data_IF_300503704381
#
_entry.id   IF_300503704381
#
_cell.length_a   1.000
_cell.length_b   1.000
_cell.length_c   1.000
_cell.angle_alpha   90.00
_cell.angle_beta   90.00
_cell.angle_gamma   90.00
#
_symmetry.space_group_name_H-M   'P 1'
#
loop_
_entity.id
_entity.type
_entity.pdbx_description
1 polymer ?
#
# COMPACT_ATOMS: atom_id res chain seq x y z
N UNK A 1 4.00 -1.32 13.57
CA UNK A 1 5.08 -1.01 12.11
C UNK A 1 4.12 0.14 11.60
N UNK A 2 5.29 1.07 10.97
CA UNK A 2 4.84 1.91 10.20
C UNK A 2 4.73 1.68 8.94
N UNK A 3 3.78 2.09 7.86
CA UNK A 3 3.38 1.66 6.71
C UNK A 3 3.34 3.06 5.99
N UNK A 4 3.59 2.98 4.51
CA UNK A 4 3.14 3.76 3.61
C UNK A 4 2.53 3.13 2.13
N UNK A 5 1.43 3.55 2.31
CA UNK A 5 0.67 3.70 1.21
C UNK A 5 0.96 4.33 -0.29
N UNK A 6 1.45 3.55 -0.96
CA UNK A 6 2.26 4.64 -2.22
C UNK A 6 1.51 4.40 -3.58
N UNK A 7 1.11 5.32 -4.51
CA UNK A 7 -0.43 5.59 -5.33
C UNK A 7 0.42 6.10 -6.33
N UNK A 8 0.57 5.65 -7.65
CA UNK A 8 1.78 6.66 -8.56
C UNK A 8 0.93 7.00 -9.52
N UNK A 9 0.90 7.81 -10.59
CA UNK A 9 0.11 7.94 -11.15
C UNK A 9 1.92 8.19 -12.82
N UNK A 10 1.49 7.05 -13.59
CA UNK A 10 2.60 6.61 -14.56
C UNK A 10 1.61 7.45 -15.87
N UNK A 11 3.14 7.24 -16.77
CA UNK A 11 2.82 7.70 -18.14
C UNK A 11 2.28 7.15 -18.55
N UNK A 12 1.39 7.31 -20.46
CA UNK A 12 0.70 5.81 -20.69
C UNK A 12 1.22 4.96 -21.11
N UNK A 13 1.41 3.58 -20.53
CA UNK A 13 1.82 2.61 -21.42
C UNK A 13 2.99 2.47 -20.24
N UNK A 14 3.59 3.13 -18.77
CA UNK A 14 4.81 2.82 -18.65
C UNK A 14 4.58 2.03 -16.98
N UNK A 15 3.68 1.56 -16.89
CA UNK A 15 3.46 0.64 -15.64
C UNK A 15 4.10 -0.37 -15.45
N UNK A 16 3.98 -1.16 -16.76
CA UNK A 16 4.66 -2.43 -16.74
C UNK A 16 6.38 -2.11 -16.87
N UNK A 17 6.72 -1.31 -17.35
CA UNK A 17 7.95 -1.00 -17.21
C UNK A 17 8.91 -0.08 -16.06
N UNK A 18 7.85 0.14 -15.66
CA UNK A 18 8.35 0.40 -14.28
C UNK A 18 8.28 -0.61 -12.72
N UNK A 19 7.09 -1.19 -13.02
CA UNK A 19 6.94 -2.81 -12.23
C UNK A 19 8.04 -3.67 -12.19
N UNK A 20 8.56 -4.00 -13.26
CA UNK A 20 9.73 -4.60 -14.04
C UNK A 20 10.62 -3.89 -13.45
N UNK A 21 11.64 -2.60 -14.04
CA UNK A 21 12.55 -1.88 -13.13
C UNK A 21 12.52 -1.74 -10.94
N UNK A 22 11.22 -1.99 -10.37
CA UNK A 22 10.87 -2.14 -9.23
C UNK A 22 11.45 -3.43 -8.60
N UNK A 23 10.84 -4.06 -9.45
CA UNK A 23 11.17 -5.68 -8.96
C UNK A 23 12.34 -6.31 -9.08
N UNK A 24 12.83 -5.59 -10.43
CA UNK A 24 14.48 -6.20 -10.44
C UNK A 24 15.63 -6.13 -9.80
N UNK A 25 15.36 -4.33 -9.47
CA UNK A 25 16.54 -3.28 -8.91
C UNK A 25 16.04 -2.66 -7.66
N UNK A 26 14.62 -2.38 -7.33
CA UNK A 26 14.36 -2.21 -6.11
C UNK A 26 13.57 -2.31 -4.64
N UNK A 27 13.17 -3.67 -5.03
CA UNK A 27 12.53 -4.74 -4.10
C UNK A 27 13.73 -4.57 -3.05
N UNK A 28 14.58 -5.89 -3.36
CA UNK A 28 15.71 -6.67 -2.41
C UNK A 28 16.81 -5.39 -1.70
N UNK A 29 16.90 -4.38 -2.68
CA UNK A 29 18.28 -3.29 -2.57
C UNK A 29 17.39 -2.45 -1.31
N UNK A 30 15.64 -2.09 -1.47
CA UNK A 30 15.01 -1.41 -0.09
C UNK A 30 15.46 -2.51 1.24
N UNK A 31 15.13 -4.01 0.90
CA UNK A 31 15.31 -4.46 2.12
C UNK A 31 16.31 -4.40 2.55
N UNK A 32 17.33 -4.35 1.81
CA UNK A 32 19.15 -4.11 2.59
C UNK A 32 19.33 -3.39 3.35
N UNK A 33 18.01 -2.33 3.07
CA UNK A 33 18.11 -0.74 4.32
C UNK A 33 17.40 -0.84 5.39
N UNK A 34 16.63 -2.19 5.60
CA UNK A 34 15.87 -2.28 6.28
C UNK A 34 14.54 -1.63 6.18
N UNK A 35 13.76 -1.88 5.18
CA UNK A 35 12.51 -1.16 4.94
C UNK A 35 12.16 -3.21 4.87
N UNK A 36 10.99 -3.12 4.39
CA UNK A 36 9.90 -3.88 3.77
C UNK A 36 8.77 -3.66 2.96
N UNK A 37 8.89 -4.28 1.44
CA UNK A 37 8.10 -3.95 0.51
C UNK A 37 6.79 -5.17 0.93
N UNK A 38 5.99 -4.86 1.13
CA UNK A 38 4.91 -5.73 1.86
C UNK A 38 4.17 -5.86 0.74
N UNK A 39 3.99 -5.19 -0.34
CA UNK A 39 3.06 -5.63 -1.65
C UNK A 39 3.45 -4.65 -2.71
N UNK A 40 3.27 -4.92 -3.77
CA UNK A 40 3.27 -4.06 -5.38
C UNK A 40 2.24 -4.92 -5.97
N UNK A 41 1.15 -4.06 -7.02
CA UNK A 41 -0.05 -4.06 -7.26
C UNK A 41 -0.30 -3.11 -8.37
N UNK A 42 -0.98 -3.84 -9.81
CA UNK A 42 -1.82 -2.86 -10.61
C UNK A 42 -2.72 -2.78 -10.35
N UNK A 43 -3.13 -1.31 -10.39
CA UNK A 43 -4.24 -0.61 -10.32
C UNK A 43 -5.55 -1.05 -11.22
N UNK A 44 -6.60 -1.86 -10.82
CA UNK A 44 -7.62 -2.42 -11.62
C UNK A 44 -8.99 -1.18 -12.33
N UNK A 45 -9.04 -1.10 -13.36
CA UNK A 45 -9.49 -0.01 -14.25
C UNK A 45 -8.15 1.20 -14.46
N UNK A 46 -7.26 1.19 -13.74
CA UNK A 46 -6.49 2.33 -13.88
C UNK A 46 -4.94 1.76 -14.68
N UNK A 47 -4.70 1.78 -15.90
CA UNK A 47 -3.66 1.37 -16.42
C UNK A 47 -2.81 1.80 -16.43
N UNK A 48 -2.86 2.85 -15.80
CA UNK A 48 -1.10 4.09 -15.65
C UNK A 48 -1.02 4.38 -14.50
N UNK A 49 -1.65 3.86 -13.41
CA UNK A 49 -1.58 3.64 -11.69
C UNK A 49 -0.94 2.45 -11.34
N UNK A 50 0.20 2.33 -10.56
CA UNK A 50 0.85 1.71 -9.83
C UNK A 50 0.81 1.96 -7.89
N UNK A 51 0.34 0.98 -7.23
CA UNK A 51 0.37 0.61 -5.69
C UNK A 51 1.27 -0.02 -5.42
N UNK A 52 1.89 0.44 -4.08
CA UNK A 52 2.82 -0.62 -3.49
C UNK A 52 2.16 0.09 -2.04
N UNK A 53 2.96 -1.14 -1.03
CA UNK A 53 2.76 -1.08 0.24
C UNK A 53 3.87 -1.08 0.81
N UNK A 54 4.36 -0.24 1.33
CA UNK A 54 6.25 -0.30 1.90
C UNK A 54 6.04 -0.12 3.84
N UNK A 55 6.96 -1.09 4.78
CA UNK A 55 6.62 -0.86 5.90
C UNK A 55 8.02 -0.69 6.62
N UNK A 56 8.24 -0.04 7.34
CA UNK A 56 9.10 0.17 8.31
C UNK A 56 9.33 -0.18 10.34
N UNK A 57 10.22 -0.26 10.62
CA UNK A 57 9.87 -0.87 12.27
C UNK A 57 9.33 1.01 13.29
N UNK A 58 10.05 1.95 12.87
CA UNK A 58 9.20 3.03 13.18
C UNK A 58 9.34 4.11 12.37
N UNK A 59 9.46 5.16 13.11
CA UNK A 59 9.48 6.42 11.99
C UNK A 59 10.90 6.81 12.27
N UNK A 60 12.04 6.36 13.09
CA UNK A 60 13.29 6.50 12.90
C UNK A 60 14.06 5.73 11.98
N UNK A 61 13.19 4.61 11.87
CA UNK A 61 14.01 3.24 11.16
C UNK A 61 13.50 4.25 9.81
N UNK A 62 12.40 4.55 9.63
CA UNK A 62 11.72 4.83 8.34
C UNK A 62 13.17 6.25 7.79
N UNK A 63 13.56 6.82 8.41
CA UNK A 63 14.22 8.15 8.20
C UNK A 63 15.89 7.09 7.73
N UNK A 64 16.40 6.48 8.50
CA UNK A 64 17.81 5.81 8.35
C UNK A 64 17.47 5.29 6.72
N UNK A 65 16.65 4.15 6.51
CA UNK A 65 16.27 3.10 5.56
C UNK A 65 15.97 4.40 4.57
N UNK A 66 15.23 5.05 4.21
CA UNK A 66 14.99 5.59 3.20
C UNK A 66 16.50 6.65 2.87
N UNK A 67 17.49 7.48 4.07
CA UNK A 67 18.49 7.65 3.39
C UNK A 67 19.59 7.23 3.14
N UNK A 68 19.36 5.88 3.65
CA UNK A 68 20.43 4.97 2.57
C UNK A 68 20.08 4.26 1.31
N UNK A 69 18.61 4.21 1.26
CA UNK A 69 18.62 3.80 -0.44
C UNK A 69 18.52 5.26 -1.16
N UNK A 70 17.71 5.90 -1.04
CA UNK A 70 17.40 7.02 -2.02
C UNK A 70 18.96 8.07 -2.35
N UNK A 71 20.00 8.12 -1.35
CA UNK A 71 21.11 8.51 -1.14
C UNK A 71 22.71 7.30 -1.82
N UNK A 72 22.11 6.40 -1.83
CA UNK A 72 22.24 4.96 -2.49
C UNK A 72 22.53 4.82 -3.79
N UNK A 73 23.89 3.85 -4.01
CA UNK A 73 24.50 3.55 -5.77
C UNK A 73 23.11 3.33 -6.52
N UNK A 74 22.57 2.38 -5.56
CA UNK A 74 21.02 2.09 -6.68
C UNK A 74 20.37 2.57 -6.80
N UNK A 75 19.74 3.59 -6.21
CA UNK A 75 18.84 4.63 -6.72
C UNK A 75 19.33 5.61 -7.77
N UNK A 76 20.67 6.32 -7.26
CA UNK A 76 21.58 6.82 -8.35
C UNK A 76 21.90 6.42 -9.97
N UNK A 77 21.96 4.95 -9.56
CA UNK A 77 22.22 3.96 -10.95
C UNK A 77 20.78 4.05 -11.90
N UNK A 78 19.70 4.31 -11.11
CA UNK A 78 17.88 3.55 -11.89
C UNK A 78 17.18 4.77 -11.60
N UNK A 79 17.51 6.10 -11.31
CA UNK A 79 16.82 7.02 -10.85
C UNK A 79 16.03 7.69 -12.09
N UNK A 80 16.60 8.15 -12.93
CA UNK A 80 16.21 8.34 -14.39
C UNK A 80 15.33 7.49 -15.09
N UNK A 81 15.73 6.30 -15.67
CA UNK A 81 14.97 5.30 -15.65
C UNK A 81 13.11 5.06 -14.92
N UNK A 82 13.56 5.57 -13.60
CA UNK A 82 12.40 5.38 -12.87
C UNK A 82 11.44 6.57 -13.50
N UNK A 83 11.96 7.55 -13.14
CA UNK A 83 11.23 9.19 -12.82
C UNK A 83 10.88 9.04 -14.68
N UNK A 84 11.48 8.26 -15.50
CA UNK A 84 11.02 8.48 -16.71
C UNK A 84 9.59 8.38 -17.10
N UNK A 85 9.00 7.23 -16.13
CA UNK A 85 8.32 6.63 -15.97
C UNK A 85 7.13 7.26 -15.38
N UNK A 86 7.24 8.01 -14.27
CA UNK A 86 6.21 8.85 -13.66
C UNK A 86 5.78 9.89 -13.93
N UNK A 87 4.23 10.26 -13.68
CA UNK A 87 4.09 11.61 -13.72
C UNK A 87 3.68 12.06 -12.10
N UNK A 88 3.28 11.42 -11.19
CA UNK A 88 3.33 11.78 -9.67
C UNK A 88 3.15 10.88 -8.67
N UNK A 89 3.80 10.93 -7.91
CA UNK A 89 4.78 10.23 -7.07
C UNK A 89 4.14 9.86 -5.23
N UNK A 90 3.63 11.59 -5.28
CA UNK A 90 2.91 12.18 -3.71
C UNK A 90 1.54 11.47 -3.27
N UNK A 91 0.88 11.23 -3.90
CA UNK A 91 -0.07 10.30 -3.13
C UNK A 91 0.33 8.98 -2.34
N UNK A 92 1.01 9.24 -1.16
CA UNK A 92 1.39 8.82 -0.06
C UNK A 92 0.83 8.88 1.22
N UNK A 93 -0.03 7.51 1.52
CA UNK A 93 -0.47 7.89 3.01
C UNK A 93 0.47 7.28 3.83
N UNK A 94 0.80 7.85 5.17
CA UNK A 94 1.72 7.25 6.06
C UNK A 94 0.66 7.07 7.37
N UNK A 95 1.04 5.61 7.33
CA UNK A 95 -0.22 5.07 8.24
C UNK A 95 0.60 4.10 9.65
N UNK A 96 0.03 3.71 10.57
CA UNK A 96 0.45 2.53 11.78
C UNK A 96 -0.25 1.70 11.52
N UNK A 97 0.01 0.41 11.90
CA UNK A 97 -1.42 -0.72 12.55
C UNK A 97 -1.92 -0.57 13.24
N UNK A 98 -3.33 -0.67 13.32
CA UNK A 98 -4.24 -0.66 14.61
C UNK A 98 -5.00 -2.18 15.02
N UNK A 99 -4.70 -3.10 13.97
CA UNK A 99 -5.47 -4.78 14.02
C UNK A 99 -4.28 -5.85 13.44
N UNK A 100 -5.04 -5.81 12.79
CA UNK A 100 -4.76 -7.28 11.50
C UNK A 100 -3.15 -6.23 10.78
N UNK A 101 -2.07 -7.19 10.80
CA UNK A 101 -1.14 -6.13 9.70
C UNK A 101 -1.12 -6.99 8.60
N UNK A 102 -0.60 -6.25 7.50
CA UNK A 102 -0.28 -7.14 6.07
C UNK A 102 0.33 -8.08 6.40
N UNK A 103 0.12 -9.23 5.47
CA UNK A 103 0.61 -10.58 6.07
C UNK A 103 2.15 -10.77 5.43
N UNK A 104 2.74 -11.17 5.67
CA UNK A 104 4.51 -11.41 5.74
C UNK A 104 5.03 -12.46 5.03
N UNK A 105 4.06 -12.72 4.20
CA UNK A 105 4.64 -14.14 3.18
C UNK A 105 5.52 -14.06 2.29
N UNK A 106 6.31 -15.18 2.36
CA UNK A 106 7.54 -15.14 1.32
C UNK A 106 7.50 -14.90 -0.02
N UNK A 107 8.10 -13.73 -0.69
CA UNK A 107 7.80 -13.21 -1.76
C UNK A 107 8.95 -14.27 -2.41
N UNK A 108 8.39 -14.38 -3.77
CA UNK A 108 8.87 -15.15 -5.22
C UNK A 108 10.20 -14.64 -5.24
N UNK A 109 10.93 -15.53 -5.96
CA UNK A 109 12.22 -15.40 -6.48
C UNK A 109 12.49 -14.23 -7.45
N UNK A 110 13.50 -13.93 -7.42
CA UNK A 110 13.88 -13.01 -8.80
C UNK A 110 13.68 -13.36 -10.27
N UNK A 111 12.74 -12.91 -10.73
CA UNK A 111 12.59 -13.07 -12.21
C UNK A 111 11.13 -13.72 -12.48
N UNK A 112 10.38 -14.01 -11.21
CA UNK A 112 9.42 -14.81 -11.23
C UNK A 112 8.29 -13.82 -12.37
N UNK A 113 7.47 -14.53 -13.27
CA UNK A 113 6.88 -13.96 -14.19
C UNK A 113 5.14 -14.28 -13.97
N UNK A 114 4.48 -15.31 -13.11
CA UNK A 114 3.63 -15.38 -12.85
C UNK A 114 2.86 -14.43 -11.94
N UNK A 115 1.59 -13.88 -12.18
CA UNK A 115 0.78 -13.46 -11.73
C UNK A 115 -0.23 -13.98 -11.18
N UNK A 116 0.14 -13.68 -9.77
CA UNK A 116 -1.37 -14.19 -8.77
C UNK A 116 -2.48 -13.92 -9.35
N UNK A 117 -3.57 -14.94 -8.51
CA UNK A 117 -5.14 -14.77 -9.05
C UNK A 117 -5.88 -13.62 -8.08
N UNK A 118 -5.08 -13.71 -6.95
CA UNK A 118 -5.83 -13.12 -6.14
C UNK A 118 -5.57 -11.68 -6.34
N UNK A 119 -6.87 -11.19 -5.38
CA UNK A 119 -7.20 -9.89 -5.76
C UNK A 119 -6.95 -8.92 -3.96
N UNK A 120 -6.71 -7.93 -4.24
CA UNK A 120 -6.85 -7.47 -2.50
C UNK A 120 -7.77 -5.73 -3.21
N UNK A 121 -8.54 -5.60 -2.02
CA UNK A 121 -9.02 -4.64 -1.96
C UNK A 121 -9.08 -3.66 -1.12
N UNK A 122 -8.26 -2.52 -0.68
CA UNK A 122 -7.80 -1.75 -0.31
C UNK A 122 -9.27 -0.52 -0.10
N UNK A 123 -9.84 -0.53 1.25
CA UNK A 123 -10.85 0.76 1.25
C UNK A 123 -9.89 1.84 2.33
N UNK A 124 -10.61 3.33 1.90
CA UNK A 124 -9.68 4.31 2.87
C UNK A 124 -10.73 4.80 3.35
N UNK A 125 -11.17 5.03 4.34
CA UNK A 125 -12.06 5.87 4.81
C UNK A 125 -11.93 6.70 5.62
N UNK A 126 -12.06 8.13 4.97
CA UNK A 126 -11.97 9.64 5.48
C UNK A 126 -13.13 9.81 7.39
N UNK A 127 -12.51 9.68 8.52
CA UNK A 127 -13.00 9.37 9.50
C UNK A 127 -12.23 10.58 10.76
N UNK A 128 -12.70 10.39 11.85
CA UNK A 128 -12.21 11.36 12.85
C UNK A 128 -11.74 10.43 13.87
N UNK A 129 -10.99 11.12 14.66
CA UNK A 129 -10.37 9.76 15.83
C UNK A 129 -11.19 8.86 16.67
N UNK A 130 -10.19 7.77 17.08
CA UNK A 130 -11.03 6.59 17.73
C UNK A 130 -12.28 6.02 16.61
N UNK A 131 -11.60 5.69 15.30
CA UNK A 131 -12.63 4.83 14.04
C UNK A 131 -11.88 3.77 14.48
N UNK A 132 -10.73 3.40 14.82
CA UNK A 132 -9.98 2.29 14.66
C UNK A 132 -10.91 1.08 16.11
N UNK A 133 -11.17 1.74 16.71
CA UNK A 133 -11.70 1.27 18.28
C UNK A 133 -13.67 0.48 17.54
N UNK A 134 -13.86 1.79 16.73
CA UNK A 134 -15.04 1.00 16.14
C UNK A 134 -15.53 0.45 15.28
N UNK A 135 -14.22 0.46 13.91
CA UNK A 135 -14.15 -0.45 13.15
C UNK A 135 -13.81 -2.10 13.77
N UNK A 136 -12.83 -2.08 14.86
CA UNK A 136 -12.68 -3.51 15.40
C UNK A 136 -14.23 -3.86 16.02
N UNK A 137 -15.08 -3.24 16.87
CA UNK A 137 -15.71 -3.71 17.46
C UNK A 137 -17.05 -3.97 16.58
N UNK A 138 -17.43 -2.96 15.81
CA UNK A 138 -18.51 -3.09 15.31
C UNK A 138 -18.83 -3.58 13.38
N UNK A 139 -17.51 -3.58 12.96
CA UNK A 139 -17.55 -3.53 11.08
C UNK A 139 -16.91 -4.91 11.01
N UNK A 140 -15.98 -4.93 12.07
CA UNK A 140 -14.67 -6.29 11.50
C UNK A 140 -15.73 -7.68 11.85
N UNK A 141 -16.68 -7.45 13.10
CA UNK A 141 -17.01 -9.06 12.86
C UNK A 141 -18.12 -9.52 11.77
N UNK A 142 -18.66 -8.33 11.33
CA UNK A 142 -19.44 -7.85 9.97
C UNK A 142 -19.37 -8.65 9.05
N UNK A 143 -17.69 -7.95 8.48
CA UNK A 143 -17.18 -8.44 7.75
C UNK A 143 -16.43 -9.84 7.67
N UNK A 144 -16.02 -10.55 8.67
CA UNK A 144 -16.03 -11.78 8.92
C UNK A 144 -17.20 -12.50 8.44
N UNK A 145 -18.47 -12.42 9.02
CA UNK A 145 -19.46 -12.98 8.94
C UNK A 145 -19.81 -13.27 7.76
N UNK A 146 -19.89 -12.29 6.63
CA UNK A 146 -20.15 -12.02 5.49
C UNK A 146 -19.00 -12.53 4.56
N UNK A 147 -17.61 -13.57 4.93
CA UNK A 147 -16.36 -13.50 4.53
C UNK A 147 -15.38 -13.23 3.72
N UNK A 148 -15.50 -11.94 4.47
CA UNK A 148 -14.55 -10.99 3.87
C UNK A 148 -13.82 -10.49 5.04
N UNK A 149 -12.80 -10.89 5.74
CA UNK A 149 -12.59 -10.36 7.16
C UNK A 149 -11.15 -9.46 6.80
N UNK A 150 -11.17 -8.32 7.22
CA UNK A 150 -9.64 -7.14 6.91
C UNK A 150 -8.70 -8.02 7.25
N UNK A 151 -7.94 -8.29 6.48
CA UNK A 151 -6.21 -8.81 6.22
C UNK A 151 -5.45 -7.99 6.86
N UNK A 152 -5.81 -6.62 6.58
CA UNK A 152 -4.80 -5.77 7.59
C UNK A 152 -5.71 -4.44 7.77
N UNK A 153 -5.25 -3.56 8.88
CA UNK A 153 -6.10 -2.31 9.29
C UNK A 153 -4.51 -1.32 9.31
N UNK A 154 -5.00 -0.01 9.17
CA UNK A 154 -4.21 1.00 9.03
C UNK A 154 -5.07 2.29 9.33
N UNK A 155 -4.41 2.91 10.13
CA UNK A 155 -4.68 3.92 10.82
C UNK A 155 -3.67 5.55 10.65
N UNK A 156 -4.19 6.07 10.23
CA UNK A 156 -3.28 7.45 10.10
C UNK A 156 -1.89 8.15 10.91
N UNK A 157 -0.81 7.80 10.06
CA UNK A 157 0.61 8.13 11.14
C UNK A 157 0.48 9.68 11.71
N UNK A 158 0.01 10.58 12.71
CA UNK A 158 0.65 11.81 12.72
C UNK A 158 1.98 12.53 12.79
N UNK A 159 2.71 12.01 13.37
CA UNK A 159 4.30 11.97 13.19
C UNK A 159 4.52 13.09 12.28
N UNK A 160 5.16 14.03 12.55
CA UNK A 160 5.49 15.08 11.58
C UNK A 160 6.68 14.23 10.12
N UNK A 161 6.77 14.33 8.70
CA UNK A 161 7.26 13.63 8.03
C UNK A 161 8.72 14.21 8.01
N UNK A 162 9.71 13.19 8.28
CA UNK A 162 10.73 13.14 8.65
C UNK A 162 12.07 12.87 7.45
N UNK A 163 11.39 12.86 6.16
CA UNK A 163 11.88 12.60 5.02
C UNK A 163 11.45 13.29 3.92
N UNK A 164 11.40 14.63 3.89
CA UNK A 164 10.99 16.16 3.44
C UNK A 164 10.75 15.51 2.09
N UNK A 165 12.02 15.19 1.35
CA UNK A 165 12.23 15.04 0.25
C UNK A 165 11.14 13.89 -1.02
N UNK A 166 10.68 13.37 -0.01
CA UNK A 166 9.38 12.57 -0.01
C UNK A 166 7.69 12.59 0.21
N UNK A 167 7.03 13.67 -0.26
CA UNK A 167 6.02 14.46 0.02
C UNK A 167 4.94 13.22 0.39
N UNK A 168 4.65 12.97 1.27
CA UNK A 168 3.01 12.61 2.16
C UNK A 168 1.77 13.23 1.95
N UNK A 169 0.74 12.47 2.03
CA UNK A 169 -0.45 13.77 2.43
C UNK A 169 -0.17 13.90 3.56
N UNK A 170 -1.01 15.22 4.10
CA UNK A 170 -0.90 15.84 5.33
C UNK A 170 -2.44 16.30 5.34
N UNK A 171 -2.89 16.92 6.52
CA UNK A 171 -4.23 17.15 7.09
C UNK A 171 -5.09 16.35 6.20
N UNK A 172 -5.07 15.30 6.31
CA UNK A 172 -6.53 14.46 6.90
C UNK A 172 -5.66 12.71 7.23
N UNK A 173 -7.45 12.30 8.12
CA UNK A 173 -7.17 11.65 8.87
C UNK A 173 -7.85 10.57 8.20
N UNK A 174 -7.54 8.87 7.97
CA UNK A 174 -8.08 7.79 7.18
C UNK A 174 -7.53 6.76 8.46
N UNK A 175 -8.66 6.03 7.88
CA UNK A 175 -8.72 4.40 8.21
C UNK A 175 -8.17 3.62 7.05
N UNK A 176 -7.36 2.92 6.60
CA UNK A 176 -7.42 2.22 6.00
C UNK A 176 -7.10 0.46 6.36
N UNK A 177 -8.35 -0.62 4.91
CA UNK A 177 -8.43 -1.55 5.84
C UNK A 177 -8.30 -2.18 3.84
N UNK A 178 -7.94 -3.79 4.27
CA UNK A 178 -7.55 -4.24 3.32
C UNK A 178 -7.99 -5.72 3.61
N UNK A 179 -9.11 -6.19 2.44
CA UNK A 179 -9.74 -7.24 1.61
C UNK A 179 -8.91 -8.07 1.24
N UNK A 180 -9.04 -9.23 1.04
CA UNK A 180 -8.42 -10.61 0.20
C UNK A 180 -9.41 -11.26 -0.68
N UNK A 181 -9.64 -11.83 -1.84
CA UNK A 181 -10.29 -12.30 -2.85
C UNK A 181 -9.10 -13.53 -3.21
N UNK A 182 -9.29 -14.71 -3.72
CA UNK A 182 -8.63 -15.57 -3.94
C UNK A 182 -8.54 -15.38 -5.38
N UNK A 183 -9.91 -14.83 -5.87
CA UNK A 183 -9.84 -14.95 -7.30
C UNK A 183 -10.33 -13.13 -7.31
N UNK A 184 -10.42 -12.54 -8.29
CA UNK A 184 -10.85 -11.33 -9.15
C UNK A 184 -12.06 -11.18 -8.98
N UNK A 185 -13.04 -12.77 -9.60
CA UNK A 185 -14.35 -12.84 -9.95
C UNK A 185 -15.05 -13.00 -8.23
N UNK A 186 -14.59 -12.93 -7.25
CA UNK A 186 -14.68 -12.95 -5.97
C UNK A 186 -14.73 -12.03 -5.26
N UNK A 187 -14.32 -10.68 -6.02
CA UNK A 187 -14.65 -9.34 -5.27
C UNK A 187 -16.05 -9.33 -4.73
N UNK A 188 -16.30 -8.52 -3.97
CA UNK A 188 -17.65 -8.12 -3.76
C UNK A 188 -17.30 -7.04 -2.81
N UNK A 189 -18.61 -6.00 -2.47
CA UNK A 189 -18.55 -5.23 -1.50
C UNK A 189 -19.71 -5.59 -0.26
N UNK A 190 -19.49 -5.07 0.91
CA UNK A 190 -20.42 -5.58 2.24
C UNK A 190 -21.09 -4.47 2.14
N UNK A 191 -22.19 -4.48 2.15
CA UNK A 191 -23.16 -2.82 2.75
C UNK A 191 -22.65 -2.69 4.41
N UNK A 192 -22.12 -1.49 4.28
CA UNK A 192 -21.69 -1.25 5.89
C UNK A 192 -22.40 0.26 6.26
N UNK A 193 -23.65 -0.22 6.57
CA UNK A 193 -24.64 1.35 6.77
C UNK A 193 -23.85 2.23 7.72
N UNK A 194 -23.43 1.22 8.95
CA UNK A 194 -23.13 1.87 10.09
C UNK A 194 -21.40 2.26 9.80
N UNK A 195 -21.01 2.35 8.98
CA UNK A 195 -19.90 3.16 9.21
C UNK A 195 -20.01 4.79 8.37
N UNK A 196 -20.83 5.21 7.31
CA UNK A 196 -21.63 6.10 6.82
C UNK A 196 -21.56 7.21 7.56
N UNK A 197 -22.18 7.36 9.07
CA UNK A 197 -22.70 8.15 9.88
C UNK A 197 -21.36 8.75 10.40
N UNK A 198 -19.66 7.87 10.41
CA UNK A 198 -18.57 8.39 10.86
C UNK A 198 -17.50 9.07 9.95
N UNK A 199 -17.72 8.90 8.65
CA UNK A 199 -17.14 9.66 7.54
C UNK A 199 -17.22 11.03 7.40
N UNK A 200 -15.86 11.31 7.37
CA UNK A 200 -15.89 12.93 7.06
C UNK A 200 -15.45 12.94 5.39
N UNK A 201 -15.66 11.94 4.34
CA UNK A 201 -15.09 12.15 3.01
C UNK A 201 -16.14 10.93 2.29
N UNK A 202 -15.90 10.83 1.14
CA UNK A 202 -16.54 9.59 0.77
C UNK A 202 -15.35 8.91 0.60
N UNK A 203 -15.86 7.34 0.76
CA UNK A 203 -14.71 6.19 0.86
C UNK A 203 -14.05 6.59 -0.57
N UNK A 204 -13.16 6.06 -0.47
CA UNK A 204 -11.87 5.33 -1.69
C UNK A 204 -11.65 4.07 -1.61
N UNK A 205 -12.20 3.24 -2.67
CA UNK A 205 -11.61 1.67 -2.99
C UNK A 205 -10.77 1.67 -4.07
N UNK A 206 -9.90 1.13 -3.48
CA UNK A 206 -8.87 0.40 -4.94
C UNK A 206 -8.89 -0.74 -4.79
N UNK A 207 -8.88 -1.35 -6.14
CA UNK A 207 -8.66 -3.05 -6.54
C UNK A 207 -7.03 -2.64 -7.09
N UNK A 208 -6.39 -3.99 -6.45
CA UNK A 208 -5.18 -4.00 -6.17
C UNK A 208 -4.93 -5.42 -6.44
N UNK A 209 -4.57 -5.75 -8.08
CA UNK A 209 -3.94 -6.87 -8.23
C UNK A 209 -2.26 -7.43 -8.07
N UNK A 210 -1.97 -8.20 -7.17
CA UNK A 210 -0.61 -7.84 -6.86
C UNK A 210 0.23 -8.55 -8.02
N UNK A 211 1.47 -8.18 -8.31
CA UNK A 211 2.65 -8.03 -9.29
C UNK A 211 3.03 -9.59 -8.98
N UNK A 212 3.68 -10.27 -9.71
CA UNK A 212 4.58 -10.80 -9.78
C UNK A 212 5.16 -11.22 -8.63
N UNK A 213 5.86 -10.62 -8.25
CA UNK A 213 7.01 -10.54 -7.08
C UNK A 213 6.27 -9.55 -5.86
N UNK A 214 5.17 -9.59 -5.64
CA UNK A 214 3.97 -9.10 -4.57
C UNK A 214 4.21 -10.09 -3.90
N UNK A 215 4.80 -9.63 -2.20
CA UNK A 215 4.51 -10.61 -1.04
C UNK A 215 2.85 -11.01 -0.54
N UNK A 216 2.39 -9.85 -0.69
CA UNK A 216 0.66 -9.68 -0.42
C UNK A 216 0.12 -10.62 -1.84
N UNK A 217 -0.28 -11.79 -1.92
CA UNK A 217 -0.64 -12.42 -2.88
C UNK A 217 -1.79 -13.18 -2.81
#
# INVERSE_FOLDING_TARGET
MIYELRQYTLRPGQRDTLIELFEREFVETQEATGMRVTGTFRVGGAPDRFAWLRAHRSMAARKDALEAFYDGPVWEAHRDAARATMVDTDDVLLLHSVGAEPPAWERPPAGATELPKSLYAATIYHVEDGFSAFFAREVAPVLAEAGVPPVACLETEHSENNFPRHPIRTGENVFVWFARFDAAEEEREVDLPMVKPRLTAAPERILLHPTARSAMR
#
